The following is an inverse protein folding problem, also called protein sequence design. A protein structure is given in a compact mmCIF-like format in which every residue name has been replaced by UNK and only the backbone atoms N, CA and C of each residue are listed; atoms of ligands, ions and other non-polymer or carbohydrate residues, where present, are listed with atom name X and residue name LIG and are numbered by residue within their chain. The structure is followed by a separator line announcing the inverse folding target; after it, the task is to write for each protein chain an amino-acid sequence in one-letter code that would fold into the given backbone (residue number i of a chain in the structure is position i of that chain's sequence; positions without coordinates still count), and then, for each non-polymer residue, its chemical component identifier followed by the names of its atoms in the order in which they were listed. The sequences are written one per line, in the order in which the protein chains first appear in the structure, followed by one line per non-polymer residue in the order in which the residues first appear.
data_IF_274981886120
#
_entry.id   IF_274981886120
#
_cell.length_a   1.000
_cell.length_b   1.000
_cell.length_c   1.000
_cell.angle_alpha   90.00
_cell.angle_beta   90.00
_cell.angle_gamma   90.00
#
_symmetry.space_group_name_H-M   'P 1'
#
loop_
_entity.id
_entity.type
_entity.pdbx_description
1 polymer ?
#
# COMPACT_ATOMS: atom_id res chain seq x y z
N UNK A 1 0.74 -17.48 -35.69
CA UNK A 1 0.00 -16.56 -35.53
C UNK A 1 0.09 -15.41 -34.41
N UNK A 2 1.01 -14.50 -33.97
CA UNK A 2 1.12 -13.52 -33.25
C UNK A 2 0.16 -12.89 -32.65
N UNK A 3 -0.90 -12.89 -31.60
CA UNK A 3 -1.51 -11.82 -30.95
C UNK A 3 -0.63 -10.63 -30.93
N UNK A 4 -0.82 -9.85 -31.75
CA UNK A 4 0.16 -8.54 -31.30
C UNK A 4 -0.83 -7.59 -30.26
N UNK A 5 -0.14 -7.95 -29.30
CA UNK A 5 -0.77 -6.95 -28.31
C UNK A 5 -1.03 -5.43 -28.98
N UNK A 6 -2.13 -5.11 -28.51
CA UNK A 6 -2.58 -3.51 -29.00
C UNK A 6 -1.60 -3.16 -28.60
N UNK A 7 -0.67 -2.13 -29.57
CA UNK A 7 -0.48 -0.88 -28.92
C UNK A 7 -0.37 0.47 -28.25
N UNK A 8 -2.42 0.13 -27.68
CA UNK A 8 -3.12 1.33 -27.59
C UNK A 8 -3.75 0.73 -26.45
N UNK A 9 -3.60 -0.34 -25.68
CA UNK A 9 -4.17 -0.62 -24.23
C UNK A 9 -3.12 -0.25 -23.21
N UNK A 10 -3.57 0.51 -22.47
CA UNK A 10 -3.35 1.40 -21.16
C UNK A 10 -2.59 0.29 -20.45
N UNK A 11 -1.60 0.65 -19.37
CA UNK A 11 -1.21 -0.36 -18.56
C UNK A 11 -1.65 -0.82 -17.45
N UNK A 12 -1.96 -2.07 -17.07
CA UNK A 12 -2.34 -2.39 -15.41
C UNK A 12 -1.74 -2.68 -14.38
N UNK A 13 -1.83 -1.07 -13.41
CA UNK A 13 -1.02 -0.90 -12.14
C UNK A 13 -2.05 -1.59 -11.36
N UNK A 14 -1.01 -2.20 -10.21
CA UNK A 14 -1.56 -3.14 -9.09
C UNK A 14 -1.10 -2.06 -7.88
N UNK A 15 -1.42 -2.19 -6.72
CA UNK A 15 -1.29 -0.59 -5.84
C UNK A 15 -1.72 -1.58 -4.68
N UNK A 16 -0.54 -1.98 -3.42
CA UNK A 16 -1.53 -2.38 -1.86
C UNK A 16 -1.35 -0.86 -1.25
N UNK A 17 -2.69 -0.73 -0.80
CA UNK A 17 -3.21 0.11 0.61
C UNK A 17 -1.99 0.66 1.32
N UNK A 18 -2.27 0.12 2.83
CA UNK A 18 -2.00 0.43 3.92
C UNK A 18 -0.46 0.58 3.63
N UNK A 19 0.04 1.79 3.99
CA UNK A 19 1.54 2.29 3.67
C UNK A 19 1.96 2.93 2.17
N UNK A 20 1.27 2.56 1.60
CA UNK A 20 1.55 2.64 0.45
C UNK A 20 0.79 4.01 -0.47
N UNK A 21 -0.52 3.89 -0.64
CA UNK A 21 -1.48 4.76 -0.72
C UNK A 21 -2.00 5.56 0.58
N UNK A 22 -1.98 5.43 1.35
CA UNK A 22 -2.44 5.62 3.35
C UNK A 22 -1.18 5.68 3.61
N UNK A 23 -0.56 6.88 4.58
CA UNK A 23 0.01 7.03 5.68
C UNK A 23 -0.31 7.40 6.94
N UNK A 24 -0.15 6.31 8.26
CA UNK A 24 -0.43 6.30 9.41
C UNK A 24 0.26 6.66 9.93
N UNK A 25 0.97 7.78 9.87
CA UNK A 25 2.37 7.72 10.78
C UNK A 25 1.74 9.36 11.51
N UNK A 26 1.47 10.14 11.22
CA UNK A 26 0.65 11.64 12.31
C UNK A 26 -0.65 10.54 12.92
N UNK A 27 -1.52 9.65 12.26
CA UNK A 27 -2.46 9.17 13.04
C UNK A 27 -1.67 8.32 14.53
N UNK A 28 -1.26 7.60 13.96
CA UNK A 28 -0.44 6.71 15.21
C UNK A 28 0.40 7.59 16.03
N UNK A 29 1.16 8.93 15.22
CA UNK A 29 1.84 9.48 16.45
C UNK A 29 0.54 10.97 17.03
N UNK A 30 -0.50 11.28 16.78
CA UNK A 30 -1.44 11.40 17.68
C UNK A 30 -2.13 10.45 18.78
N UNK A 31 -2.57 9.63 18.36
CA UNK A 31 -3.04 8.46 19.02
C UNK A 31 -2.16 7.79 20.14
N UNK A 32 -1.03 7.84 20.29
CA UNK A 32 0.27 7.59 21.38
C UNK A 32 0.07 8.70 22.10
N UNK A 33 0.01 10.09 21.57
CA UNK A 33 0.10 11.69 22.73
C UNK A 33 -1.20 11.05 23.33
N UNK A 34 -2.71 11.09 22.41
CA UNK A 34 -4.04 10.85 23.26
C UNK A 34 -4.05 10.39 24.20
N UNK A 35 -3.54 8.99 24.19
CA UNK A 35 -3.49 7.70 25.15
C UNK A 35 -2.32 8.04 26.03
N UNK A 36 -1.26 8.82 26.18
CA UNK A 36 0.12 9.28 26.78
C UNK A 36 0.87 7.78 26.44
N UNK A 37 0.91 7.28 25.54
CA UNK A 37 1.11 5.60 25.45
C UNK A 37 2.81 6.21 25.80
N UNK A 38 3.88 7.01 25.30
CA UNK A 38 5.26 6.67 25.09
C UNK A 38 5.60 8.41 25.42
N UNK A 39 6.61 8.69 26.06
CA UNK A 39 7.42 10.30 26.49
C UNK A 39 7.04 10.70 25.27
N UNK A 40 7.22 11.96 25.34
CA UNK A 40 7.71 12.89 24.30
C UNK A 40 9.29 13.10 24.57
N UNK A 41 9.84 13.14 23.12
CA UNK A 41 9.43 13.41 21.85
C UNK A 41 8.84 12.26 21.68
N UNK A 42 7.47 11.69 20.97
CA UNK A 42 6.86 10.35 20.01
C UNK A 42 7.68 10.35 18.90
N UNK A 43 8.25 9.57 18.70
CA UNK A 43 8.44 9.35 17.53
C UNK A 43 8.10 8.90 16.11
N UNK A 44 8.02 10.05 15.17
CA UNK A 44 7.74 10.72 13.75
C UNK A 44 6.95 9.74 12.89
N UNK A 45 7.00 8.16 12.75
CA UNK A 45 6.70 7.05 12.27
C UNK A 45 6.36 6.04 12.93
N UNK A 46 4.94 5.60 11.97
CA UNK A 46 4.42 4.07 12.32
C UNK A 46 5.52 3.01 13.13
N UNK A 47 6.81 2.71 12.24
CA UNK A 47 7.67 1.73 12.37
C UNK A 47 7.88 2.00 13.78
N UNK A 48 8.45 3.60 13.92
CA UNK A 48 9.48 3.63 15.38
C UNK A 48 8.46 3.79 16.75
N UNK A 49 7.22 4.09 16.42
CA UNK A 49 6.28 3.89 17.42
C UNK A 49 5.98 2.55 17.66
N UNK A 50 5.74 1.74 16.80
CA UNK A 50 5.44 0.12 17.16
C UNK A 50 6.75 -0.74 17.58
N UNK A 51 7.83 -0.09 17.39
CA UNK A 51 9.40 -0.49 18.59
C UNK A 51 9.13 -0.08 19.36
N UNK A 52 8.90 1.42 19.69
CA UNK A 52 9.48 2.27 20.80
C UNK A 52 7.84 0.95 22.16
N UNK A 53 7.20 0.52 21.75
CA UNK A 53 5.61 0.32 22.61
C UNK A 53 6.61 -1.02 22.74
N UNK A 54 7.07 -1.92 21.74
CA UNK A 54 7.45 -3.21 21.88
C UNK A 54 9.00 -3.36 23.17
N UNK A 55 9.53 -1.91 22.74
CA UNK A 55 10.88 -1.69 23.73
C UNK A 55 10.28 -2.18 25.38
N UNK A 56 8.72 -1.27 25.19
CA UNK A 56 8.29 -1.52 26.55
C UNK A 56 7.58 -2.33 27.41
N UNK A 57 7.33 -3.79 26.43
CA UNK A 57 6.48 -4.59 26.53
C UNK A 57 5.03 -4.30 26.33
N UNK A 58 4.61 -3.26 25.68
CA UNK A 58 3.41 -2.20 25.37
C UNK A 58 2.34 -3.29 23.98
N UNK A 59 3.26 -4.73 24.27
CA UNK A 59 2.34 -4.99 22.07
C UNK A 59 0.58 -5.01 22.55
N UNK A 60 0.17 -5.46 23.46
CA UNK A 60 -1.16 -4.91 23.61
C UNK A 60 -1.79 -3.70 23.06
N UNK A 61 -1.06 -2.66 23.76
CA UNK A 61 -1.52 -1.45 23.73
C UNK A 61 -1.26 -1.20 21.56
N UNK A 62 0.00 -1.42 21.27
CA UNK A 62 0.23 -1.25 20.11
C UNK A 62 -0.83 -1.87 19.04
N UNK A 63 -1.44 -2.94 19.56
CA UNK A 63 -2.58 -3.79 18.83
C UNK A 63 -3.71 -3.37 18.53
N UNK A 64 -3.91 -2.66 20.20
CA UNK A 64 -5.34 -1.60 19.72
C UNK A 64 -5.27 -0.78 18.92
N UNK A 65 -3.84 0.21 19.28
CA UNK A 65 -3.91 1.36 18.12
C UNK A 65 -4.06 1.16 17.22
N UNK A 66 -3.44 -0.42 15.96
CA UNK A 66 -4.02 -0.95 14.79
C UNK A 66 -5.47 -0.74 14.72
N UNK A 67 -5.93 -1.56 15.92
CA UNK A 67 -7.64 -1.34 15.54
C UNK A 67 -8.53 0.00 15.72
N UNK A 68 -7.72 0.60 16.01
CA UNK A 68 -8.47 2.14 16.62
C UNK A 68 -8.13 2.56 14.73
N UNK A 69 -6.57 3.09 14.38
CA UNK A 69 -6.18 3.48 13.32
C UNK A 69 -6.74 3.13 11.41
N UNK A 70 -7.10 1.63 11.65
CA UNK A 70 -6.98 0.90 10.67
C UNK A 70 -9.06 0.96 10.36
N UNK A 71 -9.59 1.10 11.58
CA UNK A 71 -11.25 1.37 11.98
C UNK A 71 -11.52 2.90 11.61
N UNK A 72 -12.16 3.37 12.98
CA UNK A 72 -12.76 4.07 13.50
C UNK A 72 -12.19 5.46 13.28
N UNK A 73 -10.96 5.72 12.90
CA UNK A 73 -10.27 6.50 13.20
C UNK A 73 -8.96 6.68 11.56
N UNK A 74 -9.53 5.70 10.82
CA UNK A 74 -8.92 5.88 9.62
C UNK A 74 -9.26 7.25 8.58
N UNK A 75 -10.19 7.82 9.04
CA UNK A 75 -10.09 9.29 8.00
C UNK A 75 -9.26 10.02 8.47
N UNK A 76 -8.85 10.34 9.43
CA UNK A 76 -7.53 11.08 10.13
C UNK A 76 -6.06 10.34 9.23
N UNK A 77 -6.38 9.43 8.45
CA UNK A 77 -4.98 8.98 7.80
C UNK A 77 -4.93 10.16 6.75
N UNK A 78 -3.45 9.88 6.46
CA UNK A 78 -3.16 11.35 5.17
C UNK A 78 -3.20 10.12 3.78
N UNK A 79 -3.35 10.34 2.92
CA UNK A 79 -2.73 10.37 1.22
C UNK A 79 -0.88 10.64 1.43
N UNK A 80 -0.13 10.02 1.23
CA UNK A 80 0.88 10.22 0.84
C UNK A 80 0.92 11.01 -0.36
N UNK A 81 2.07 12.23 0.12
CA UNK A 81 2.13 13.49 -1.00
C UNK A 81 2.19 13.05 -2.63
N UNK A 82 1.45 13.32 -3.55
CA UNK A 82 2.06 13.25 -4.47
C UNK A 82 0.97 12.29 -4.75
N UNK A 83 0.75 11.10 -4.47
CA UNK A 83 0.19 10.14 -5.11
C UNK A 83 -1.23 10.10 -5.89
N UNK A 84 -2.30 11.15 -5.36
CA UNK A 84 -3.42 11.06 -5.78
C UNK A 84 -3.36 12.08 -7.23
N UNK A 85 -2.15 12.81 -6.97
CA UNK A 85 -1.90 13.66 -8.81
C UNK A 85 -0.89 12.26 -9.84
N UNK A 86 -0.36 11.28 -9.57
CA UNK A 86 0.30 10.42 -9.78
C UNK A 86 -0.39 9.42 -10.38
N UNK A 87 -2.22 9.05 -9.73
CA UNK A 87 -3.09 8.20 -9.72
C UNK A 87 -3.67 8.90 -10.73
N UNK A 88 -4.20 10.16 -10.71
CA UNK A 88 -4.74 10.72 -11.67
C UNK A 88 -4.30 11.03 -13.40
N UNK A 89 -3.10 10.94 -13.17
CA UNK A 89 -2.24 11.12 -14.55
C UNK A 89 -2.44 9.57 -15.16
N UNK A 90 -2.12 8.69 -14.65
CA UNK A 90 -2.09 7.50 -15.16
C UNK A 90 -3.77 7.14 -15.68
N UNK A 91 -4.38 7.54 -15.00
CA UNK A 91 -6.16 7.98 -15.36
C UNK A 91 -6.14 7.97 -16.66
N UNK A 92 -5.91 9.38 -16.72
CA UNK A 92 -5.83 9.89 -17.71
C UNK A 92 -4.73 9.43 -19.30
N UNK A 93 -4.17 8.65 -18.66
CA UNK A 93 -3.52 7.76 -20.20
C UNK A 93 -4.04 6.46 -20.13
N UNK A 94 -5.49 6.49 -19.31
CA UNK A 94 -6.31 5.21 -19.92
C UNK A 94 -5.46 3.96 -19.36
N UNK A 95 -4.68 4.03 -18.38
CA UNK A 95 -4.42 3.24 -17.26
C UNK A 95 -5.32 2.31 -16.65
N UNK A 96 -5.41 1.08 -16.54
CA UNK A 96 -6.06 0.26 -15.18
C UNK A 96 -5.42 0.24 -13.95
N UNK A 97 -5.97 0.86 -13.11
CA UNK A 97 -5.65 1.05 -11.36
C UNK A 97 -6.28 0.22 -10.37
N UNK A 98 -5.69 -1.50 -9.86
CA UNK A 98 -6.24 -2.22 -9.38
C UNK A 98 -5.91 -1.79 -8.21
N UNK A 99 -6.64 -1.92 -6.49
CA UNK A 99 -5.76 -1.72 -5.61
C UNK A 99 -5.96 -3.31 -5.19
N UNK A 100 -4.74 -3.98 -4.48
CA UNK A 100 -4.64 -5.49 -4.07
C UNK A 100 -4.15 -5.51 -2.61
N UNK A 101 -5.05 -5.75 -1.73
CA UNK A 101 -4.48 -5.62 -0.50
C UNK A 101 -4.84 -6.79 0.48
N UNK A 102 -3.58 -6.68 1.37
CA UNK A 102 -4.16 -7.99 3.04
C UNK A 102 -5.09 -7.18 4.17
N UNK A 103 -5.72 -7.43 4.66
CA UNK A 103 -6.77 -6.33 5.13
C UNK A 103 -7.62 -7.84 6.12
N UNK A 104 -7.32 -7.51 7.45
CA UNK A 104 -8.24 -8.46 8.09
C UNK A 104 -9.93 -7.60 8.14
N UNK A 105 -10.57 -8.36 8.16
CA UNK A 105 -12.17 -7.76 8.20
C UNK A 105 -12.54 -7.31 9.41
N UNK A 106 -11.36 -7.36 10.59
CA UNK A 106 -12.21 -7.17 11.83
C UNK A 106 -10.46 -6.83 12.66
N UNK A 107 -10.46 -5.81 13.59
CA UNK A 107 -8.97 -5.80 14.62
C UNK A 107 -8.90 -6.97 15.57
N UNK A 108 -7.93 -6.99 15.21
CA UNK A 108 -7.64 -8.29 16.49
C UNK A 108 -7.56 -7.78 17.77
N UNK A 109 -7.72 -6.90 18.27
CA UNK A 109 -8.19 -5.90 19.65
C UNK A 109 -8.72 -4.68 19.50
N UNK A 110 -9.35 -4.50 20.21
CA UNK A 110 -10.07 -3.53 20.87
C UNK A 110 -11.69 -3.70 20.08
N UNK A 111 -12.47 -2.37 19.79
CA UNK A 111 -13.89 -2.69 19.40
C UNK A 111 -14.18 -3.18 18.33
N UNK A 112 -15.19 -4.18 18.05
CA UNK A 112 -15.11 -4.57 16.46
C UNK A 112 -15.50 -3.46 15.56
N UNK A 113 -15.00 -3.36 14.26
CA UNK A 113 -15.10 -3.10 13.88
C UNK A 113 -14.78 -3.33 11.68
N UNK A 114 -15.68 -3.14 11.31
CA UNK A 114 -15.53 -3.80 10.09
C UNK A 114 -14.52 -3.24 9.22
N UNK A 115 -12.91 -3.33 9.48
CA UNK A 115 -11.46 -2.36 8.40
C UNK A 115 -11.89 -2.67 7.03
N UNK A 116 -12.58 -3.33 6.35
CA UNK A 116 -13.20 -3.16 4.81
C UNK A 116 -13.71 -2.63 4.75
N UNK A 117 -14.73 -1.91 5.03
CA UNK A 117 -15.79 -0.62 5.27
C UNK A 117 -14.76 0.37 5.33
N UNK A 118 -14.19 0.56 6.53
CA UNK A 118 -13.36 1.10 6.54
C UNK A 118 -12.67 2.01 5.70
N UNK A 119 -11.74 1.07 5.30
CA UNK A 119 -10.63 1.39 4.15
C UNK A 119 -11.52 2.04 2.63
N UNK A 120 -12.56 1.33 2.34
CA UNK A 120 -13.82 1.89 1.42
C UNK A 120 -13.93 2.87 1.11
N UNK A 121 -14.42 3.41 2.66
CA UNK A 121 -14.67 5.01 3.08
C UNK A 121 -13.68 5.99 3.03
N UNK A 122 -12.29 5.63 3.31
CA UNK A 122 -11.02 6.03 2.92
C UNK A 122 -10.58 6.27 1.21
N UNK A 123 -10.67 5.38 0.58
CA UNK A 123 -10.70 5.11 -0.71
C UNK A 123 -11.62 5.97 -1.56
N UNK A 124 -13.31 5.95 -1.24
CA UNK A 124 -14.39 6.61 -1.67
C UNK A 124 -13.72 8.12 -1.50
N UNK A 125 -13.44 8.64 -0.62
CA UNK A 125 -13.50 9.92 -0.31
C UNK A 125 -12.66 10.94 -0.76
N UNK A 126 -11.37 10.08 -1.02
CA UNK A 126 -10.39 10.54 -1.69
C UNK A 126 -9.70 9.92 -3.07
N UNK A 127 -9.82 8.92 -3.62
CA UNK A 127 -9.87 8.33 -4.70
C UNK A 127 -11.13 7.97 -5.65
N UNK A 128 -12.11 8.74 -5.36
CA UNK A 128 -12.95 8.60 -6.11
C UNK A 128 -13.11 8.54 -7.80
N UNK A 129 -13.37 7.32 -8.48
CA UNK A 129 -12.89 7.19 -9.71
C UNK A 129 -11.61 6.96 -10.05
N UNK A 130 -10.75 6.85 -9.24
CA UNK A 130 -9.28 6.24 -9.66
C UNK A 130 -9.08 5.39 -9.60
N UNK A 131 -9.98 4.30 -8.87
CA UNK A 131 -9.46 2.61 -8.63
C UNK A 131 -10.55 1.94 -10.05
N UNK A 132 -9.95 1.20 -10.84
CA UNK A 132 -10.89 0.43 -11.43
C UNK A 132 -11.04 -1.35 -10.94
N UNK A 133 -10.56 -1.40 -9.95
CA UNK A 133 -11.14 -2.33 -8.41
C UNK A 133 -10.56 -2.35 -7.33
N UNK A 134 -11.25 -2.84 -6.65
CA UNK A 134 -10.37 -2.59 -4.96
C UNK A 134 -10.59 -4.25 -4.45
N UNK A 135 -9.64 -5.01 -4.20
CA UNK A 135 -9.92 -6.42 -3.61
C UNK A 135 -8.77 -6.23 -2.28
N UNK A 136 -9.59 -6.73 -1.16
CA UNK A 136 -9.38 -6.65 0.42
C UNK A 136 -8.61 -8.25 0.21
N UNK A 137 -8.03 -9.16 0.41
CA UNK A 137 -7.53 -10.67 0.46
C UNK A 137 -7.63 -10.62 2.14
N UNK A 138 -7.84 -11.70 2.97
CA UNK A 138 -7.79 -12.03 4.45
C UNK A 138 -6.35 -12.63 4.41
N UNK A 139 -5.50 -12.95 3.66
CA UNK A 139 -4.36 -13.77 3.96
C UNK A 139 -3.28 -13.16 2.33
N UNK A 140 -1.96 -13.11 2.82
CA UNK A 140 -0.90 -13.14 2.20
C UNK A 140 -0.73 -13.37 1.06
N UNK A 141 -1.20 -14.85 1.20
CA UNK A 141 -1.06 -16.31 -0.20
C UNK A 141 -2.56 -15.61 -0.90
N UNK A 142 -3.93 -15.61 -0.53
CA UNK A 142 -4.69 -14.86 -1.55
C UNK A 142 -4.56 -13.53 -1.85
N UNK A 143 -3.36 -12.55 -1.42
CA UNK A 143 -3.21 -11.25 -2.10
C UNK A 143 -2.02 -11.72 -3.47
N UNK A 144 -1.28 -12.86 -2.82
CA UNK A 144 -0.23 -12.75 -4.20
C UNK A 144 -0.84 -13.07 -5.44
N UNK A 145 -1.75 -14.43 -4.75
CA UNK A 145 -2.85 -15.21 -5.53
C UNK A 145 -3.74 -14.68 -6.96
N UNK A 146 -4.35 -13.12 -6.51
CA UNK A 146 -4.65 -12.36 -6.89
C UNK A 146 -4.53 -11.70 -7.64
N UNK A 147 -3.18 -11.14 -6.85
CA UNK A 147 -1.96 -10.42 -8.32
C UNK A 147 -1.24 -11.19 -9.14
N UNK A 148 -1.20 -12.20 -9.18
CA UNK A 148 -0.71 -13.43 -10.12
C UNK A 148 -2.39 -13.40 -11.38
N UNK A 149 -2.96 -13.12 -11.23
CA UNK A 149 -4.60 -13.87 -11.56
C UNK A 149 -4.88 -12.18 -12.44
N UNK A 150 -4.57 -11.51 -12.04
CA UNK A 150 -4.91 -10.14 -12.46
C UNK A 150 -4.25 -9.09 -13.90
N UNK A 151 -3.13 -9.85 -14.20
CA UNK A 151 -2.04 -9.79 -15.33
C UNK A 151 -1.27 -8.40 -15.08
N UNK A 152 -0.75 -7.90 -14.20
CA UNK A 152 -0.67 -6.93 -13.98
C UNK A 152 0.66 -6.12 -15.00
N UNK A 153 1.14 -5.27 -15.42
CA UNK A 153 2.05 -4.96 -15.97
C UNK A 153 3.36 -4.13 -15.22
N UNK A 154 2.92 -3.12 -13.48
CA UNK A 154 3.38 -3.24 -12.19
C UNK A 154 2.37 -3.45 -11.26
N UNK A 155 3.42 -3.66 -9.73
CA UNK A 155 2.93 -4.04 -8.95
C UNK A 155 3.73 -3.05 -8.09
N UNK A 156 3.04 -2.19 -6.76
CA UNK A 156 3.30 -1.39 -6.08
C UNK A 156 3.14 -1.52 -4.66
N UNK A 157 4.16 -1.85 -3.63
CA UNK A 157 4.17 -2.18 -2.17
C UNK A 157 5.37 -1.59 -1.41
N UNK A 158 4.38 -1.46 -0.02
CA UNK A 158 5.28 -1.18 0.96
C UNK A 158 6.22 -2.16 1.55
N UNK A 159 5.97 -3.68 1.81
CA UNK A 159 6.77 -4.80 2.24
C UNK A 159 7.95 -5.44 0.64
N UNK A 160 8.91 -5.38 1.40
CA UNK A 160 9.60 -6.29 0.13
C UNK A 160 9.53 -7.92 0.24
N UNK A 161 8.69 -8.53 1.33
CA UNK A 161 8.71 -9.91 0.98
C UNK A 161 7.77 -10.11 0.54
N UNK A 162 6.96 -9.00 0.01
CA UNK A 162 5.35 -9.34 -1.18
C UNK A 162 6.30 -9.47 -2.39
N UNK A 163 7.30 -8.43 -2.47
CA UNK A 163 7.76 -8.39 -4.03
C UNK A 163 8.79 -9.18 -4.46
N UNK A 164 9.07 -9.91 -3.22
CA UNK A 164 10.76 -11.00 -3.18
C UNK A 164 9.67 -12.74 -3.37
N UNK A 165 8.36 -12.21 -3.11
CA UNK A 165 7.23 -13.59 -3.47
C UNK A 165 7.20 -13.64 -4.90
N UNK A 166 6.83 -12.66 -5.60
CA UNK A 166 6.27 -11.84 -6.56
C UNK A 166 7.38 -12.36 -7.52
N UNK A 167 8.46 -12.17 -7.15
CA UNK A 167 10.10 -12.43 -7.95
C UNK A 167 9.38 -13.64 -8.08
N UNK A 168 9.50 -14.32 -7.06
CA UNK A 168 9.71 -15.98 -7.06
C UNK A 168 8.82 -17.03 -7.95
N UNK A 169 7.56 -15.96 -8.01
CA UNK A 169 6.37 -17.38 -8.62
C UNK A 169 6.59 -16.33 -10.05
N UNK A 170 7.42 -15.61 -10.28
CA UNK A 170 7.27 -14.74 -12.04
C UNK A 170 7.61 -15.47 -12.58
N UNK A 171 6.40 -16.13 -13.80
CA UNK A 171 6.64 -16.70 -14.88
C UNK A 171 7.84 -16.35 -15.53
N UNK A 172 9.07 -16.66 -15.92
CA UNK A 172 10.05 -16.63 -16.67
C UNK A 172 9.70 -16.33 -18.17
N UNK A 173 8.37 -17.10 -18.73
CA UNK A 173 8.40 -17.20 -19.60
C UNK A 173 6.73 -16.01 -20.60
N UNK A 174 6.52 -15.59 -19.47
CA UNK A 174 5.96 -14.09 -19.46
C UNK A 174 6.53 -13.32 -21.02
N UNK A 175 5.52 -12.66 -21.26
CA UNK A 175 6.02 -11.64 -22.52
C UNK A 175 6.70 -10.74 -22.30
N UNK A 176 6.02 -10.14 -20.95
CA UNK A 176 6.45 -8.66 -19.97
C UNK A 176 6.82 -9.46 -18.93
N UNK A 177 8.01 -9.18 -18.00
CA UNK A 177 7.84 -9.52 -16.49
C UNK A 177 7.37 -8.42 -15.98
N UNK A 178 6.43 -8.77 -14.57
CA UNK A 178 5.91 -8.27 -13.32
C UNK A 178 6.78 -6.77 -13.32
N UNK A 179 6.53 -5.96 -13.71
CA UNK A 179 7.55 -4.87 -12.71
C UNK A 179 7.39 -4.53 -11.10
N UNK A 180 8.01 -4.69 -10.48
CA UNK A 180 7.82 -4.66 -9.12
C UNK A 180 8.75 -3.44 -8.49
N UNK A 181 7.72 -3.13 -7.36
CA UNK A 181 8.28 -1.12 -6.87
C UNK A 181 8.00 -1.28 -5.58
N UNK A 182 9.18 -1.31 -5.07
CA UNK A 182 9.22 -1.06 -3.34
C UNK A 182 9.01 0.38 -2.82
N UNK A 183 7.73 0.87 -2.58
CA UNK A 183 7.43 2.66 -1.85
C UNK A 183 8.01 2.83 -0.49
N UNK A 184 9.31 3.17 -0.46
CA UNK A 184 10.12 3.49 0.93
C UNK A 184 10.25 4.71 1.62
N UNK A 185 9.04 5.49 1.71
CA UNK A 185 9.40 7.03 2.09
C UNK A 185 10.45 6.88 3.77
N UNK A 186 10.40 6.28 3.72
CA UNK A 186 11.92 6.05 5.31
C UNK A 186 12.87 5.85 4.95
N UNK A 187 13.07 4.90 3.82
CA UNK A 187 14.31 4.44 3.32
C UNK A 187 14.61 3.37 4.93
N UNK A 188 14.07 2.98 5.18
CA UNK A 188 14.29 1.69 5.73
C UNK A 188 14.72 -0.07 5.36
N UNK A 189 14.46 0.12 3.85
CA UNK A 189 14.97 -1.01 2.99
C UNK A 189 16.20 -1.06 2.71
N UNK A 190 17.30 -2.20 2.01
CA UNK A 190 18.40 -1.79 1.19
C UNK A 190 17.99 -2.05 0.05
N UNK A 191 18.88 -1.20 -1.21
CA UNK A 191 18.20 -2.16 -2.55
C UNK A 191 18.19 -3.25 -2.72
N UNK A 192 17.84 -3.79 -3.80
CA UNK A 192 17.46 -5.18 -3.86
C UNK A 192 17.20 -5.28 -5.72
N UNK A 193 17.88 -6.31 -6.57
CA UNK A 193 17.39 -6.57 -8.16
C UNK A 193 16.22 -7.00 -8.47
N UNK A 194 15.25 -7.59 -7.57
CA UNK A 194 13.86 -7.77 -7.63
C UNK A 194 12.82 -6.53 -7.57
N UNK A 195 13.51 -5.63 -6.96
CA UNK A 195 12.29 -4.50 -7.58
C UNK A 195 13.13 -3.40 -7.46
N UNK A 196 12.42 -2.16 -7.97
CA UNK A 196 13.04 -0.63 -8.35
C UNK A 196 12.36 -0.18 -6.89
N UNK A 197 12.76 0.59 -5.71
CA UNK A 197 12.38 1.66 -4.83
C UNK A 197 12.06 2.97 -5.17
N UNK A 198 11.19 3.13 -4.58
CA UNK A 198 10.72 4.60 -4.83
C UNK A 198 10.25 5.07 -3.13
N UNK A 199 11.25 5.94 -2.97
CA UNK A 199 11.25 7.28 -1.70
C UNK A 199 10.25 8.07 -1.82
N UNK A 200 8.90 8.05 -2.81
CA UNK A 200 8.16 8.86 -2.71
C UNK A 200 7.21 8.92 -4.06
N UNK A 201 6.40 9.12 -4.23
CA UNK A 201 5.66 8.98 -5.23
C UNK A 201 6.19 9.95 -6.43
N UNK A 202 6.18 9.65 -7.88
CA UNK A 202 6.63 10.27 -9.23
C UNK A 202 5.73 11.04 -9.25
N UNK A 203 6.69 12.52 -9.32
CA UNK A 203 5.77 13.88 -9.76
C UNK A 203 4.85 13.01 -11.21
N UNK A 204 3.69 14.03 -11.01
CA UNK A 204 2.82 13.57 -12.77
C UNK A 204 3.10 13.83 -14.01
N UNK A 205 4.16 14.80 -13.61
CA UNK A 205 5.36 15.24 -14.96
C UNK A 205 6.58 13.90 -15.71
N UNK A 206 6.36 12.92 -14.32
CA UNK A 206 7.96 12.37 -14.58
C UNK A 206 7.07 10.57 -14.51
N UNK A 207 5.86 10.60 -14.51
CA UNK A 207 5.42 9.53 -13.76
C UNK A 207 5.45 8.08 -15.51
N UNK A 208 6.07 8.92 -16.45
CA UNK A 208 6.58 8.34 -17.48
C UNK A 208 7.37 7.25 -16.87
N UNK A 209 8.10 7.23 -15.63
CA UNK A 209 9.82 6.50 -15.52
C UNK A 209 8.79 4.78 -15.49
N UNK A 210 7.21 4.32 -15.62
CA UNK A 210 6.84 3.01 -15.76
C UNK A 210 6.61 2.54 -17.08
N UNK A 211 7.46 3.91 -18.38
CA UNK A 211 6.84 3.57 -19.55
C UNK A 211 8.23 2.73 -20.31
N UNK A 212 9.20 3.14 -19.75
CA UNK A 212 10.66 3.08 -20.12
C UNK A 212 11.55 1.75 -19.93
#
# INVERSE_FOLDING_TARGET
MKADKNDDAGMRIGLDFDNTLISYDRLFQGLVREQELLPEPVPANKTAIRDALRARGREADWTRLQGLAYGPRIDQAEAFPGMADCLRHWRGQGWELLLVSHKTRVPYAGEPHDLHAAARGWIEARLEGLLSGVYFELSRAAKLARIAKLGLDAYIDDLPDILLDLADVANPLAPVPLRLILFDPHGQYPDHYAYERWPRWPDSGKASGLQS
#
